data_IF_323863851235
#
_entry.id   IF_323863851235
#
_cell.length_a   1.000
_cell.length_b   1.000
_cell.length_c   1.000
_cell.angle_alpha   90.00
_cell.angle_beta   90.00
_cell.angle_gamma   90.00
#
_symmetry.space_group_name_H-M   'P 1'
#
loop_
_entity.id
_entity.type
_entity.pdbx_description
1 polymer ?
#
# COMPACT_ATOMS: atom_id res chain seq x y z
N UNK A 1 6.35 3.80 -27.54
CA UNK A 1 5.86 4.62 -27.32
C UNK A 1 4.37 3.81 -26.03
N UNK A 2 4.54 4.01 -24.67
CA UNK A 2 3.40 3.69 -23.67
C UNK A 2 1.96 4.43 -23.97
N UNK A 3 1.20 2.74 -24.40
CA UNK A 3 -0.50 3.36 -24.61
C UNK A 3 -0.92 4.58 -23.57
N UNK A 4 -1.18 5.58 -24.58
CA UNK A 4 -1.81 6.88 -23.71
C UNK A 4 -3.22 6.06 -23.06
N UNK A 5 -2.84 6.18 -21.70
CA UNK A 5 -3.71 5.97 -20.49
C UNK A 5 -5.21 6.61 -21.17
N UNK A 6 -6.20 5.77 -21.78
CA UNK A 6 -7.25 5.91 -22.24
C UNK A 6 -8.21 6.19 -21.61
N UNK A 7 -8.62 6.59 -20.23
CA UNK A 7 -9.32 6.55 -19.13
C UNK A 7 -8.75 8.01 -18.08
N UNK A 8 -7.63 7.85 -18.26
CA UNK A 8 -7.73 9.37 -17.17
C UNK A 8 -6.34 10.20 -17.55
N UNK A 9 -6.49 11.66 -17.39
CA UNK A 9 -5.47 12.34 -17.91
C UNK A 9 -4.23 12.04 -16.57
N UNK A 10 -2.93 12.39 -17.42
CA UNK A 10 -1.89 12.37 -16.23
C UNK A 10 -1.78 13.01 -15.05
N UNK A 11 -2.58 14.22 -14.94
CA UNK A 11 -2.56 14.77 -13.38
C UNK A 11 -3.50 14.03 -12.51
N UNK A 12 -4.55 13.85 -13.08
CA UNK A 12 -5.65 13.16 -12.70
C UNK A 12 -5.44 11.83 -12.36
N UNK A 13 -4.68 10.87 -12.93
CA UNK A 13 -4.00 10.01 -11.98
C UNK A 13 -3.10 9.97 -10.88
N UNK A 14 -1.92 10.75 -10.74
CA UNK A 14 -1.20 11.23 -9.89
C UNK A 14 -2.02 11.89 -9.11
N UNK A 15 -2.59 12.48 -8.83
CA UNK A 15 -3.71 12.83 -7.61
C UNK A 15 -4.67 11.83 -7.14
N UNK A 16 -5.27 10.46 -8.00
CA UNK A 16 -5.89 9.46 -7.98
C UNK A 16 -4.94 8.61 -6.65
N UNK A 17 -3.47 8.36 -7.64
CA UNK A 17 -2.69 7.47 -6.91
C UNK A 17 -2.06 7.72 -5.42
N UNK A 18 -1.83 8.74 -4.98
CA UNK A 18 -1.73 9.57 -4.14
C UNK A 18 -2.93 9.54 -3.07
N UNK A 19 -4.05 9.65 -3.61
CA UNK A 19 -5.44 9.51 -2.69
C UNK A 19 -5.47 8.07 -2.45
N UNK A 20 -5.42 7.19 -3.28
CA UNK A 20 -5.49 5.47 -2.74
C UNK A 20 -4.29 5.00 -1.59
N UNK A 21 -3.25 5.85 -2.10
CA UNK A 21 -2.10 5.48 -1.22
C UNK A 21 -2.12 5.92 0.15
N UNK A 22 -3.30 7.48 0.19
CA UNK A 22 -3.01 7.74 2.07
C UNK A 22 -4.71 6.86 2.14
N UNK A 23 -5.15 6.45 1.64
CA UNK A 23 -6.65 5.77 1.90
C UNK A 23 -6.08 4.45 1.99
N UNK A 24 -5.03 3.48 1.59
CA UNK A 24 -4.18 2.53 2.29
C UNK A 24 -4.08 2.73 3.34
N UNK A 25 -3.25 3.96 3.73
CA UNK A 25 -2.42 4.29 5.19
C UNK A 25 -3.59 4.36 6.17
N UNK A 26 -4.89 4.94 5.98
CA UNK A 26 -5.74 4.96 7.08
C UNK A 26 -6.88 3.99 7.30
N UNK A 27 -6.71 2.29 6.28
CA UNK A 27 -7.20 1.34 6.36
C UNK A 27 -6.26 0.87 7.27
N UNK A 28 -5.04 0.86 7.41
CA UNK A 28 -4.00 0.22 8.09
C UNK A 28 -4.08 0.05 9.43
N UNK A 29 -4.25 1.54 9.61
CA UNK A 29 -4.35 2.33 10.39
C UNK A 29 -5.98 1.99 11.15
N UNK A 30 -6.45 1.60 11.52
CA UNK A 30 -8.08 0.99 11.43
C UNK A 30 -7.66 -0.06 11.89
N UNK A 31 -7.13 -0.93 11.44
CA UNK A 31 -6.87 -2.24 12.27
C UNK A 31 -6.96 -2.61 13.87
N UNK A 32 -6.30 -1.98 14.87
CA UNK A 32 -6.76 -1.57 16.22
C UNK A 32 -8.29 -1.82 16.26
N UNK A 33 -8.64 -1.25 15.70
CA UNK A 33 -10.43 -1.49 15.65
C UNK A 33 -10.84 -2.25 15.95
N UNK A 34 -10.75 -3.11 15.97
CA UNK A 34 -11.01 -4.54 15.94
C UNK A 34 -11.40 -5.15 17.22
N UNK A 35 -9.89 -4.34 17.99
CA UNK A 35 -9.54 -5.01 19.18
C UNK A 35 -10.77 -3.79 20.70
N UNK A 36 -11.73 -2.91 20.20
CA UNK A 36 -12.47 -2.18 20.67
C UNK A 36 -14.12 -3.43 21.15
N UNK A 37 -14.41 -4.34 19.91
CA UNK A 37 -15.62 -4.83 20.06
C UNK A 37 -15.46 -6.12 21.48
N UNK A 38 -16.29 -6.16 21.91
CA UNK A 38 -16.63 -7.92 23.10
C UNK A 38 -16.69 -9.14 22.14
N UNK A 39 -18.10 -8.73 20.98
CA UNK A 39 -18.57 -9.60 20.56
C UNK A 39 -17.47 -10.39 19.31
N UNK A 40 -16.87 -11.31 19.28
CA UNK A 40 -16.39 -12.17 18.39
C UNK A 40 -16.69 -11.81 16.61
N UNK A 41 -17.76 -11.85 16.47
CA UNK A 41 -18.47 -11.77 15.32
C UNK A 41 -18.40 -10.37 14.71
N UNK A 42 -19.10 -9.45 15.32
CA UNK A 42 -18.22 -7.61 15.54
C UNK A 42 -17.04 -7.94 14.94
N UNK A 43 -16.35 -8.15 15.50
CA UNK A 43 -14.73 -8.26 15.44
C UNK A 43 -14.21 -8.86 13.84
N UNK A 44 -15.20 -9.94 13.61
CA UNK A 44 -14.44 -10.62 12.49
C UNK A 44 -15.16 -9.92 11.36
N UNK A 45 -16.42 -9.17 11.45
CA UNK A 45 -17.05 -8.54 10.41
C UNK A 45 -15.87 -6.78 10.21
N UNK A 46 -15.68 -6.21 11.36
CA UNK A 46 -14.33 -5.08 10.86
C UNK A 46 -13.75 -5.79 10.34
N UNK A 47 -12.46 -6.89 11.02
CA UNK A 47 -11.68 -7.30 10.32
C UNK A 47 -11.51 -7.43 8.81
N UNK A 48 -12.47 -8.36 8.51
CA UNK A 48 -12.98 -8.62 6.83
C UNK A 48 -13.23 -7.36 6.11
N UNK A 49 -14.09 -6.24 6.54
CA UNK A 49 -14.58 -5.05 6.27
C UNK A 49 -12.89 -4.04 5.77
N UNK A 50 -11.92 -4.48 7.04
CA UNK A 50 -10.53 -3.22 6.49
C UNK A 50 -9.85 -4.04 5.76
N UNK A 51 -9.81 -5.71 5.80
CA UNK A 51 -9.19 -6.29 5.28
C UNK A 51 -9.62 -6.17 3.09
N UNK A 52 -10.84 -6.04 3.41
CA UNK A 52 -11.11 -5.09 1.76
C UNK A 52 -10.81 -4.36 1.42
N UNK A 53 -11.28 -3.48 2.02
CA UNK A 53 -10.79 -1.95 1.80
C UNK A 53 -8.95 -1.73 1.38
N UNK A 54 -8.75 -2.43 2.42
CA UNK A 54 -6.61 -2.34 1.79
C UNK A 54 -6.60 -3.26 1.24
N UNK A 55 -7.28 -4.14 0.64
CA UNK A 55 -7.32 -5.02 -0.72
C UNK A 55 -7.85 -4.10 -2.21
N UNK A 56 -8.44 -3.40 -1.99
CA UNK A 56 -8.86 -2.45 -2.62
C UNK A 56 -8.14 -1.04 -3.30
N UNK A 57 -7.36 -0.60 -2.26
CA UNK A 57 -6.62 0.49 -1.68
C UNK A 57 -5.20 -0.21 -3.08
N UNK A 58 -4.59 -1.29 -1.97
CA UNK A 58 -3.60 -2.09 -2.46
C UNK A 58 -3.76 -2.09 -3.79
N UNK A 59 -4.76 -2.62 -4.57
CA UNK A 59 -5.01 -3.14 -5.72
C UNK A 59 -5.27 -1.86 -6.81
N UNK A 60 -6.05 -0.64 -6.27
CA UNK A 60 -5.82 0.62 -7.10
C UNK A 60 -4.38 1.15 -7.61
N UNK A 61 -3.50 0.95 -6.21
CA UNK A 61 -1.94 2.22 -5.98
C UNK A 61 -1.24 0.71 -6.73
N UNK A 62 -1.10 -0.57 -6.84
CA UNK A 62 -0.82 -1.32 -7.95
C UNK A 62 -0.66 -0.81 -9.30
N UNK A 63 -2.37 -0.76 -9.78
CA UNK A 63 -2.75 -0.57 -11.16
C UNK A 63 -2.44 0.82 -11.78
N UNK A 64 -2.27 2.02 -10.45
CA UNK A 64 -2.08 3.30 -10.92
C UNK A 64 -0.55 3.53 -10.79
N UNK A 65 0.14 2.73 -10.32
CA UNK A 65 1.22 2.87 -9.97
C UNK A 65 2.07 3.14 -10.67
N UNK A 66 2.02 1.62 -11.91
CA UNK A 66 2.56 1.41 -13.14
C UNK A 66 2.48 2.37 -14.27
N UNK A 67 1.22 2.92 -14.15
CA UNK A 67 0.86 4.19 -15.37
C UNK A 67 1.34 5.44 -15.39
N UNK A 68 1.83 5.23 -13.53
CA UNK A 68 2.32 6.56 -13.46
C UNK A 68 3.97 6.77 -13.74
N UNK A 69 4.12 5.69 -13.28
CA UNK A 69 5.69 5.44 -13.64
C UNK A 69 6.11 5.09 -14.72
N UNK A 70 5.11 4.47 -16.00
CA UNK A 70 5.32 4.51 -17.70
C UNK A 70 5.42 6.19 -17.97
N UNK A 71 4.82 7.02 -17.71
CA UNK A 71 4.95 8.10 -17.79
C UNK A 71 6.12 9.05 -17.66
N UNK A 72 6.60 8.52 -16.69
CA UNK A 72 8.24 8.97 -16.33
C UNK A 72 9.47 9.03 -17.25
N UNK A 73 9.38 7.72 -17.77
CA UNK A 73 10.35 7.07 -18.75
C UNK A 73 11.13 7.90 -19.98
N UNK A 74 12.22 7.83 -19.81
CA UNK A 74 13.07 8.66 -20.42
C UNK A 74 12.75 7.47 -22.07
N UNK A 75 12.92 8.72 -23.10
CA UNK A 75 12.65 7.96 -24.69
C UNK A 75 13.33 6.57 -24.59
N UNK A 76 14.84 6.65 -24.11
CA UNK A 76 15.95 5.54 -23.93
C UNK A 76 16.43 4.38 -23.34
N UNK A 77 15.21 4.62 -22.52
CA UNK A 77 15.27 3.80 -21.41
C UNK A 77 15.19 2.29 -21.55
N UNK A 78 15.75 1.42 -21.19
CA UNK A 78 15.66 0.07 -21.42
C UNK A 78 14.40 -0.47 -20.68
N UNK A 79 13.38 -0.63 -21.55
CA UNK A 79 12.06 -0.84 -20.36
C UNK A 79 12.35 -2.57 -19.47
N UNK A 80 13.35 -3.46 -19.75
CA UNK A 80 13.39 -4.52 -18.89
C UNK A 80 13.94 -4.18 -17.69
N UNK A 81 15.49 -3.20 -17.94
CA UNK A 81 15.77 -3.00 -16.83
C UNK A 81 14.66 -2.10 -15.79
N UNK A 82 14.19 -1.32 -16.26
CA UNK A 82 13.01 -0.38 -15.63
C UNK A 82 12.01 -1.48 -14.67
N UNK A 83 11.58 -2.27 -15.32
CA UNK A 83 10.46 -3.28 -14.92
C UNK A 83 11.34 -3.87 -13.79
N UNK A 84 12.71 -4.37 -14.27
CA UNK A 84 12.85 -5.24 -13.02
C UNK A 84 13.25 -4.25 -11.73
N UNK A 85 13.67 -2.91 -11.71
CA UNK A 85 13.92 -1.96 -10.57
C UNK A 85 12.63 -1.58 -10.00
N UNK A 86 11.54 -1.59 -10.89
CA UNK A 86 10.18 -1.18 -10.62
C UNK A 86 9.77 -2.47 -9.25
N UNK A 87 10.12 -3.81 -9.79
CA UNK A 87 9.89 -5.00 -9.17
C UNK A 87 10.64 -5.10 -7.63
N UNK A 88 11.70 -4.16 -8.07
CA UNK A 88 12.51 -4.39 -6.91
C UNK A 88 12.55 -3.67 -5.52
N UNK A 89 12.04 -2.32 -6.17
CA UNK A 89 11.41 -1.06 -4.88
C UNK A 89 10.38 -1.67 -4.58
N UNK A 90 9.13 -2.67 -5.29
CA UNK A 90 8.35 -2.71 -4.43
C UNK A 90 8.34 -3.75 -3.45
N UNK A 91 9.06 -4.77 -3.27
CA UNK A 91 9.31 -6.08 -3.21
C UNK A 91 10.14 -5.27 -1.60
N UNK A 92 11.05 -4.14 -2.05
CA UNK A 92 11.66 -3.71 -0.82
C UNK A 92 11.37 -2.64 -0.01
N UNK A 93 10.36 -2.69 -0.73
CA UNK A 93 9.28 -1.39 0.59
C UNK A 93 8.45 -2.40 1.41
N UNK A 94 7.93 -3.43 0.61
CA UNK A 94 7.33 -4.49 1.96
C UNK A 94 8.14 -5.28 2.87
N UNK A 95 9.42 -5.24 2.84
CA UNK A 95 10.70 -5.41 3.26
C UNK A 95 10.86 -4.39 4.41
N UNK A 96 11.20 -3.48 4.09
CA UNK A 96 11.21 -2.39 4.95
C UNK A 96 10.04 -2.40 5.82
N UNK A 97 8.78 -2.12 4.95
CA UNK A 97 7.41 -1.92 6.50
C UNK A 97 7.48 -2.99 7.21
N UNK A 98 7.45 -4.11 6.89
CA UNK A 98 7.58 -5.52 7.87
C UNK A 98 8.90 -5.36 8.91
N UNK A 99 9.55 -4.87 8.42
CA UNK A 99 11.12 -4.95 9.66
C UNK A 99 10.22 -3.39 10.11
N UNK A 100 10.21 -2.30 9.68
CA UNK A 100 9.80 -1.33 11.02
C UNK A 100 8.81 -1.07 11.97
N UNK A 101 7.64 -2.14 11.12
CA UNK A 101 6.29 -3.33 12.18
C UNK A 101 6.89 -3.77 13.28
N UNK A 102 7.71 -4.93 12.70
CA UNK A 102 7.90 -5.45 13.34
C UNK A 102 9.30 -5.14 14.75
N UNK A 103 9.77 -4.40 14.48
CA UNK A 103 10.76 -3.70 15.73
C UNK A 103 10.00 -2.70 16.49
N UNK A 104 8.47 -1.69 15.69
CA UNK A 104 7.88 -0.91 16.51
C UNK A 104 7.23 -2.13 17.87
N UNK A 105 6.80 -2.82 16.96
CA UNK A 105 6.07 -3.93 18.05
C UNK A 105 6.81 -4.58 19.23
N UNK A 106 8.33 -4.97 19.00
CA UNK A 106 8.87 -5.34 19.72
C UNK A 106 9.25 -4.68 20.73
N UNK A 107 9.68 -3.14 20.21
CA UNK A 107 9.51 -1.98 22.18
C UNK A 107 8.43 -2.36 22.54
N UNK A 108 6.90 -2.41 22.22
CA UNK A 108 5.61 -2.54 22.90
C UNK A 108 5.63 -4.05 23.85
N UNK A 109 6.25 -4.85 23.37
CA UNK A 109 6.39 -6.12 23.96
C UNK A 109 7.35 -6.01 25.11
N UNK A 110 8.35 -5.29 24.76
CA UNK A 110 9.46 -4.95 25.99
C UNK A 110 9.20 -4.19 26.73
N UNK A 111 8.10 -2.75 27.01
CA UNK A 111 7.92 -2.11 27.60
C UNK A 111 6.34 -2.72 28.28
N UNK A 112 5.68 -3.30 28.21
CA UNK A 112 4.65 -4.04 28.53
C UNK A 112 5.38 -5.14 29.51
N UNK A 113 6.93 -5.88 29.56
CA UNK A 113 7.38 -6.46 30.56
C UNK A 113 8.16 -6.12 31.67
N UNK A 114 7.31 -5.34 32.17
CA UNK A 114 7.65 -4.54 33.77
C UNK A 114 6.52 -5.34 34.45
N UNK A 115 6.76 -6.25 34.97
CA UNK A 115 6.25 -6.79 36.21
C UNK A 115 6.84 -8.29 36.56
#
# INVERSE_FOLDING_TARGET
PAPESRWLPKDAAWSVLIFCMLGFGVACTSVPLCCIPDNAWTRLGILYGVAGLQGFFFGAVYALFQNCMWSMLPPEADLANVMGFAALVKVMGCGLGNFAASELLDQFEKGGKKD
#
